data_IF_006181222190
#
_entry.id   IF_006181222190
#
_cell.length_a   1.000
_cell.length_b   1.000
_cell.length_c   1.000
_cell.angle_alpha   90.00
_cell.angle_beta   90.00
_cell.angle_gamma   90.00
#
_symmetry.space_group_name_H-M   'P 1'
#
loop_
_entity.id
_entity.type
_entity.pdbx_description
1 polymer ?
#
# COMPACT_ATOMS: atom_id res chain seq x y z
N UNK A 1 12.29 -5.75 1.72
CA UNK A 1 12.11 -6.95 1.86
C UNK A 1 11.00 -6.85 3.18
N UNK A 2 10.08 -8.13 2.64
CA UNK A 2 8.55 -8.51 3.45
C UNK A 2 9.31 -9.30 4.73
N UNK A 3 9.13 -8.88 5.47
CA UNK A 3 9.50 -9.75 6.91
C UNK A 3 8.21 -10.48 8.13
N UNK A 4 7.80 -11.61 8.07
CA UNK A 4 6.78 -12.09 9.19
C UNK A 4 7.62 -11.89 10.40
N UNK A 5 6.69 -11.68 10.93
CA UNK A 5 6.34 -10.98 12.36
C UNK A 5 6.43 -12.21 13.34
N UNK A 6 6.96 -12.19 14.66
CA UNK A 6 6.28 -13.33 16.00
C UNK A 6 4.97 -13.06 16.02
N UNK A 7 4.08 -14.27 16.89
CA UNK A 7 2.99 -14.27 17.29
C UNK A 7 2.46 -12.77 18.15
N UNK A 8 3.16 -12.26 19.22
CA UNK A 8 3.25 -11.98 19.85
C UNK A 8 3.67 -10.35 19.36
N UNK A 9 4.15 -9.92 18.36
CA UNK A 9 4.10 -8.43 17.58
C UNK A 9 2.78 -8.49 16.69
N UNK A 10 2.51 -9.81 16.48
CA UNK A 10 1.18 -10.26 15.67
C UNK A 10 0.22 -9.47 16.71
N UNK A 11 -0.24 -10.06 17.55
CA UNK A 11 -1.30 -9.68 19.08
C UNK A 11 -1.25 -7.96 19.21
N UNK A 12 0.35 -7.11 19.19
CA UNK A 12 0.14 -5.88 19.65
C UNK A 12 -0.56 -5.42 18.48
N UNK A 13 -0.25 -5.38 17.18
CA UNK A 13 -0.59 -4.95 16.14
C UNK A 13 -1.97 -5.26 16.16
N UNK A 14 -2.65 -6.30 16.65
CA UNK A 14 -3.97 -6.88 16.50
C UNK A 14 -4.89 -5.64 17.65
N UNK A 15 -4.02 -5.48 18.82
CA UNK A 15 -4.69 -4.74 19.78
C UNK A 15 -4.38 -3.00 19.05
N UNK A 16 -3.71 -2.91 18.51
CA UNK A 16 -3.38 -1.48 18.00
C UNK A 16 -4.35 -1.13 17.01
N UNK A 17 -4.25 -1.98 16.01
CA UNK A 17 -5.82 -1.92 15.02
C UNK A 17 -6.85 -1.63 15.53
N UNK A 18 -7.68 -2.40 16.55
CA UNK A 18 -8.37 -2.09 17.44
C UNK A 18 -8.90 -1.28 18.23
N UNK A 19 -8.02 -0.11 18.15
CA UNK A 19 -7.97 0.85 18.79
C UNK A 19 -8.29 2.06 17.58
N UNK A 20 -7.84 2.14 15.93
CA UNK A 20 -7.92 2.81 14.87
C UNK A 20 -9.71 2.79 14.91
N UNK A 21 -10.14 3.52 15.11
CA UNK A 21 -12.09 3.95 14.37
C UNK A 21 -12.16 3.44 13.11
N UNK A 22 -11.36 3.59 12.00
CA UNK A 22 -11.41 3.45 10.62
C UNK A 22 -10.92 1.54 10.51
N UNK A 23 -10.67 1.32 11.17
CA UNK A 23 -10.54 -0.53 11.22
C UNK A 23 -11.31 -0.70 11.87
N UNK A 24 -12.20 -0.32 12.62
CA UNK A 24 -13.17 -0.86 13.38
C UNK A 24 -14.74 -0.59 12.69
N UNK A 25 -14.75 0.24 11.93
CA UNK A 25 -15.55 0.57 11.25
C UNK A 25 -15.80 -0.20 9.50
N UNK A 26 -14.46 -0.34 8.88
CA UNK A 26 -14.32 -1.23 8.21
C UNK A 26 -14.58 -2.72 8.60
N UNK A 27 -14.15 -3.47 9.67
CA UNK A 27 -14.38 -4.45 10.31
C UNK A 27 -15.53 -4.80 10.13
N UNK A 28 -16.50 -3.88 10.87
CA UNK A 28 -17.76 -4.08 11.15
C UNK A 28 -18.84 -4.44 9.81
N UNK A 29 -18.46 -3.18 8.68
CA UNK A 29 -19.29 -3.09 8.11
C UNK A 29 -19.06 -3.87 6.53
N UNK A 30 -17.55 -5.02 6.59
CA UNK A 30 -17.63 -5.69 5.51
C UNK A 30 -17.50 -7.29 6.36
N UNK A 31 -17.31 -7.51 7.25
CA UNK A 31 -16.87 -8.80 7.74
C UNK A 31 -18.34 -9.31 8.57
N UNK A 32 -19.43 -8.25 8.85
CA UNK A 32 -20.76 -8.66 9.34
C UNK A 32 -20.96 -9.74 10.23
N UNK A 33 -20.67 -9.76 11.19
CA UNK A 33 -20.71 -10.71 12.13
C UNK A 33 -19.82 -11.99 12.33
N UNK A 34 -18.45 -11.83 11.76
CA UNK A 34 -17.44 -12.68 12.20
C UNK A 34 -16.08 -12.65 12.01
N UNK A 35 -15.84 -11.56 13.04
CA UNK A 35 -14.52 -11.29 13.10
C UNK A 35 -13.43 -12.51 14.00
N UNK A 36 -14.64 -13.61 14.71
CA UNK A 36 -13.82 -15.30 15.42
C UNK A 36 -13.36 -15.86 14.68
N UNK A 37 -13.64 -15.75 13.07
CA UNK A 37 -13.15 -16.84 11.98
C UNK A 37 -12.35 -15.82 10.92
N UNK A 38 -11.66 -14.49 11.40
CA UNK A 38 -10.83 -13.56 10.69
C UNK A 38 -9.65 -14.41 11.19
N UNK A 39 -8.84 -14.87 9.92
CA UNK A 39 -7.36 -14.98 9.69
C UNK A 39 -6.74 -13.89 10.11
N UNK A 40 -5.48 -13.48 11.21
CA UNK A 40 -4.58 -12.47 11.05
C UNK A 40 -3.50 -12.91 10.47
N UNK A 41 -2.42 -11.71 10.28
CA UNK A 41 -1.34 -12.25 10.04
C UNK A 41 -0.30 -11.06 9.46
N UNK A 42 0.75 -10.80 10.45
CA UNK A 42 1.12 -9.35 10.42
C UNK A 42 2.52 -9.74 9.47
N UNK A 43 3.09 -8.68 9.09
CA UNK A 43 4.30 -8.51 8.66
C UNK A 43 4.99 -6.98 8.54
N UNK A 44 6.32 -7.05 8.76
CA UNK A 44 6.78 -5.32 8.58
C UNK A 44 7.51 -5.24 7.29
N UNK A 45 7.06 -4.57 6.47
CA UNK A 45 7.94 -3.75 5.20
C UNK A 45 9.06 -2.91 5.52
N UNK A 46 10.36 -3.19 4.83
CA UNK A 46 11.06 -2.40 5.51
C UNK A 46 12.07 -2.05 3.82
N UNK A 47 12.56 -0.62 3.52
CA UNK A 47 13.03 0.33 2.50
C UNK A 47 13.73 0.89 3.55
N UNK A 48 15.36 1.00 3.17
CA UNK A 48 16.05 2.25 3.56
C UNK A 48 15.47 2.58 5.40
N UNK A 49 15.11 3.89 5.87
CA UNK A 49 14.63 3.83 6.73
C UNK A 49 12.91 4.29 6.96
N UNK A 50 12.77 3.58 6.03
CA UNK A 50 11.37 3.66 6.24
C UNK A 50 10.76 1.98 6.61
N UNK A 51 9.60 1.94 7.56
CA UNK A 51 8.97 1.12 8.16
C UNK A 51 7.99 0.88 8.02
N UNK A 52 7.09 0.18 7.73
CA UNK A 52 5.78 -0.11 8.06
C UNK A 52 5.39 -1.18 8.14
N UNK A 53 4.64 -1.46 9.39
CA UNK A 53 4.19 -2.69 10.34
C UNK A 53 2.58 -2.83 9.55
N UNK A 54 2.37 -4.01 9.01
CA UNK A 54 1.14 -4.22 8.13
C UNK A 54 0.67 -5.96 8.97
N UNK A 55 -0.49 -5.37 9.57
CA UNK A 55 -2.03 -6.12 9.65
C UNK A 55 -2.28 -6.61 9.09
N UNK A 56 -2.76 -7.90 8.38
CA UNK A 56 -3.45 -7.58 7.07
C UNK A 56 -4.94 -9.24 8.06
N UNK A 57 -5.94 -8.83 8.20
CA UNK A 57 -7.13 -9.31 8.26
C UNK A 57 -7.72 -10.34 7.22
N UNK A 58 -8.02 -11.63 7.00
CA UNK A 58 -8.45 -12.66 6.20
C UNK A 58 -10.19 -13.02 6.34
N UNK A 59 -10.94 -12.76 5.77
CA UNK A 59 -11.79 -13.71 6.07
C UNK A 59 -12.18 -13.82 4.52
N UNK A 60 -12.64 -14.81 4.46
CA UNK A 60 -13.15 -15.62 3.12
C UNK A 60 -12.08 -14.65 2.04
N UNK A 61 -12.74 -14.00 0.93
CA UNK A 61 -11.89 -13.23 -0.14
C UNK A 61 -11.99 -11.89 -0.07
N UNK A 62 -12.50 -11.43 1.34
CA UNK A 62 -11.98 -10.10 1.80
C UNK A 62 -10.31 -9.81 2.68
N UNK A 63 -10.02 -9.06 2.62
CA UNK A 63 -8.97 -8.52 2.97
C UNK A 63 -8.69 -7.13 3.41
N UNK A 64 -8.52 -7.29 5.06
CA UNK A 64 -8.55 -5.45 5.54
C UNK A 64 -7.02 -5.30 6.06
N UNK A 65 -6.05 -4.48 5.35
CA UNK A 65 -4.96 -4.22 6.13
C UNK A 65 -4.84 -3.20 6.77
N UNK A 66 -4.29 -3.42 8.02
CA UNK A 66 -4.15 -1.92 8.97
C UNK A 66 -2.24 -1.27 8.80
N UNK A 67 -2.14 -0.74 8.27
CA UNK A 67 -0.68 -0.54 8.36
C UNK A 67 -0.53 0.09 9.41
N UNK A 68 0.62 -0.05 10.49
CA UNK A 68 1.54 0.93 11.30
C UNK A 68 2.63 1.81 10.85
N UNK A 69 2.62 3.23 10.93
CA UNK A 69 3.73 3.38 10.50
C UNK A 69 3.60 4.87 11.83
N UNK A 70 4.26 6.15 11.62
CA UNK A 70 3.82 7.42 11.97
C UNK A 70 2.15 7.94 11.65
N UNK A 71 2.02 7.40 10.64
CA UNK A 71 0.61 7.90 10.54
C UNK A 71 -0.32 6.14 9.71
N UNK A 72 -1.35 5.87 10.75
CA UNK A 72 -2.12 4.90 10.62
C UNK A 72 -3.27 4.46 9.63
N UNK A 73 -3.28 3.54 8.40
CA UNK A 73 -4.15 3.65 7.45
C UNK A 73 -4.60 2.20 7.65
N UNK A 74 -5.79 2.44 6.67
CA UNK A 74 -7.07 1.30 6.51
C UNK A 74 -7.50 1.01 4.87
N UNK A 75 -7.26 -0.34 4.75
CA UNK A 75 -7.60 -0.15 3.34
C UNK A 75 -8.40 -1.70 3.38
N UNK A 76 -9.86 -1.45 2.65
CA UNK A 76 -10.46 -3.17 2.88
C UNK A 76 -10.16 -3.22 1.51
N UNK A 77 -10.31 -4.77 1.28
CA UNK A 77 -10.16 -5.20 -0.52
C UNK A 77 -11.02 -6.74 -0.34
N UNK A 78 -11.88 -6.88 -1.76
CA UNK A 78 -12.61 -7.90 -2.05
C UNK A 78 -12.22 -8.26 -3.11
N UNK A 79 -11.92 -9.44 -3.58
CA UNK A 79 -11.23 -9.89 -4.93
C UNK A 79 -12.70 -11.51 -5.07
N UNK A 80 -13.02 -11.16 -5.93
CA UNK A 80 -13.79 -12.27 -6.51
C UNK A 80 -13.73 -12.86 -7.82
N UNK A 81 -13.76 -14.04 -7.90
CA UNK A 81 -13.66 -14.98 -8.93
C UNK A 81 -15.16 -15.04 -9.79
N UNK A 82 -15.74 -14.24 -10.51
CA UNK A 82 -16.75 -14.42 -11.50
C UNK A 82 -16.81 -15.18 -12.79
N UNK A 83 -16.21 -16.39 -13.07
CA UNK A 83 -15.89 -17.45 -14.00
C UNK A 83 -14.53 -17.20 -14.45
N UNK A 84 -14.99 -16.43 -15.70
CA UNK A 84 -13.20 -15.91 -16.22
C UNK A 84 -12.73 -14.31 -15.28
N UNK A 85 -13.67 -13.80 -15.01
CA UNK A 85 -13.04 -12.55 -14.45
C UNK A 85 -12.89 -12.81 -13.13
N UNK A 86 -11.72 -11.85 -12.71
CA UNK A 86 -11.40 -11.23 -11.26
C UNK A 86 -12.09 -10.06 -10.97
N UNK A 87 -12.79 -10.01 -10.01
CA UNK A 87 -13.61 -8.63 -9.89
C UNK A 87 -12.45 -8.05 -8.35
N UNK A 88 -11.76 -7.32 -8.46
CA UNK A 88 -11.04 -6.38 -7.50
C UNK A 88 -12.23 -5.10 -6.60
N UNK A 89 -12.51 -5.13 -5.24
CA UNK A 89 -13.25 -4.36 -4.97
C UNK A 89 -12.92 -3.54 -3.81
N UNK A 90 -12.04 -2.42 -3.83
CA UNK A 90 -11.47 -1.24 -2.69
C UNK A 90 -12.21 -0.83 -1.81
N UNK A 91 -12.09 -0.55 -0.24
CA UNK A 91 -13.17 -0.07 0.46
C UNK A 91 -12.51 0.92 0.97
N UNK A 92 -12.85 1.83 1.84
CA UNK A 92 -12.76 3.03 2.80
C UNK A 92 -13.66 3.44 3.41
N UNK A 93 -12.87 4.38 4.75
CA UNK A 93 -14.26 4.86 5.34
C UNK A 93 -14.14 5.81 4.92
N UNK A 94 -15.56 6.80 4.57
CA UNK A 94 -15.56 8.32 4.07
C UNK A 94 -16.99 8.19 4.92
N UNK A 95 -17.35 9.50 5.73
CA UNK A 95 -18.07 10.27 6.71
C UNK A 95 -18.67 8.66 7.82
N UNK A 96 -17.76 8.67 8.38
CA UNK A 96 -17.59 7.23 8.96
C UNK A 96 -18.58 5.99 8.79
N UNK A 97 -18.97 5.96 6.74
CA UNK A 97 -19.33 4.80 6.50
C UNK A 97 -18.70 3.95 5.25
N UNK A 98 -18.60 2.46 5.37
CA UNK A 98 -17.67 1.77 4.13
C UNK A 98 -18.01 2.52 2.78
N UNK A 99 -17.33 2.73 2.31
CA UNK A 99 -17.42 3.31 1.01
C UNK A 99 -16.57 2.25 -0.15
N UNK A 100 -16.97 1.88 -1.20
CA UNK A 100 -16.35 1.49 -2.41
C UNK A 100 -15.96 2.84 -3.04
N UNK A 101 -14.17 2.40 -3.14
CA UNK A 101 -13.36 3.73 -3.82
C UNK A 101 -12.57 3.37 -5.00
N UNK A 102 -12.74 1.71 -5.09
CA UNK A 102 -11.92 1.07 -5.85
C UNK A 102 -13.50 0.26 -6.56
N UNK A 103 -13.39 -0.99 -7.66
CA UNK A 103 -13.88 -1.21 -8.52
C UNK A 103 -13.25 -1.32 -9.95
N UNK A 104 -12.95 -2.96 -10.30
CA UNK A 104 -12.30 -3.29 -11.53
C UNK A 104 -12.23 -5.00 -11.64
N UNK A 105 -12.61 -5.13 -13.00
CA UNK A 105 -12.82 -6.48 -13.49
C UNK A 105 -11.11 -7.03 -13.93
N UNK A 106 -10.69 -7.81 -13.88
CA UNK A 106 -9.23 -8.12 -14.69
C UNK A 106 -10.13 -10.08 -15.48
N UNK A 107 -9.30 -10.16 -16.37
CA UNK A 107 -9.29 -11.80 -16.88
C UNK A 107 -8.29 -11.77 -15.59
N UNK A 108 -8.24 -13.47 -15.15
CA UNK A 108 -7.38 -13.80 -14.87
C UNK A 108 -6.20 -14.16 -15.05
N UNK A 109 -5.82 -13.64 -16.79
CA UNK A 109 -4.25 -13.56 -17.16
C UNK A 109 -3.67 -12.43 -16.62
N UNK A 110 -4.85 -11.38 -16.92
CA UNK A 110 -4.32 -9.81 -16.74
C UNK A 110 -3.67 -9.74 -15.33
N UNK A 111 -5.01 -10.58 -13.82
CA UNK A 111 -4.77 -10.14 -12.84
C UNK A 111 -3.22 -10.99 -12.27
N UNK A 112 -2.46 -12.20 -12.80
CA UNK A 112 -1.79 -12.80 -12.86
C UNK A 112 -1.04 -12.23 -13.03
N UNK A 113 -0.70 -11.44 -14.13
CA UNK A 113 0.54 -10.75 -14.54
C UNK A 113 0.77 -9.41 -13.99
N UNK A 114 -0.40 -8.77 -13.87
CA UNK A 114 -0.30 -8.07 -12.59
C UNK A 114 0.41 -8.31 -11.38
N UNK A 115 0.13 -9.48 -10.77
CA UNK A 115 0.50 -9.96 -9.49
C UNK A 115 1.94 -10.29 -9.89
N UNK A 116 2.17 -10.50 -10.74
CA UNK A 116 4.23 -11.07 -11.17
C UNK A 116 4.77 -9.80 -11.18
N UNK A 117 4.15 -8.82 -12.02
CA UNK A 117 5.13 -7.66 -11.99
C UNK A 117 5.19 -6.81 -10.65
N UNK A 118 3.88 -6.89 -9.97
CA UNK A 118 4.12 -6.25 -8.53
C UNK A 118 5.20 -6.82 -8.05
N UNK A 119 5.32 -8.80 -7.58
CA UNK A 119 6.17 -9.44 -6.94
C UNK A 119 7.65 -9.57 -7.59
N UNK A 120 7.39 -9.47 -8.76
CA UNK A 120 9.49 -9.81 -8.98
C UNK A 120 10.30 -9.08 -8.99
N UNK A 121 10.43 -8.14 -8.24
CA UNK A 121 11.38 -7.38 -7.71
C UNK A 121 12.01 -6.93 -6.45
N UNK A 122 11.22 -7.85 -5.50
CA UNK A 122 11.26 -8.27 -4.27
C UNK A 122 12.81 -8.83 -4.37
N UNK A 123 13.61 -9.20 -4.74
CA UNK A 123 14.65 -10.69 -4.61
C UNK A 123 15.86 -9.76 -5.83
N UNK A 124 15.75 -8.58 -6.85
CA UNK A 124 16.97 -8.26 -7.33
C UNK A 124 18.05 -6.57 -6.16
N UNK A 125 16.88 -7.08 -5.70
CA UNK A 125 17.33 -5.38 -4.96
C UNK A 125 18.09 -5.27 -3.62
N UNK A 126 18.53 -6.23 -3.31
CA UNK A 126 19.36 -6.74 -1.80
C UNK A 126 20.78 -6.40 -2.57
N UNK A 127 21.15 -6.11 -3.34
CA UNK A 127 22.64 -6.07 -3.94
C UNK A 127 23.63 -4.73 -4.32
N UNK A 128 22.93 -3.86 -4.15
CA UNK A 128 22.93 -2.13 -4.24
C UNK A 128 23.18 -1.23 -3.81
N UNK A 129 23.99 -1.51 -2.30
CA UNK A 129 24.70 -0.59 -1.30
C UNK A 129 25.63 0.06 -1.44
N UNK A 130 25.87 1.42 -2.51
CA UNK A 130 27.17 2.38 -1.59
C UNK A 130 27.07 3.46 -2.17
N UNK A 131 26.80 4.70 -0.96
CA UNK A 131 27.68 5.73 -1.20
C UNK A 131 26.87 7.44 -1.72
N UNK A 132 26.14 8.07 0.00
CA UNK A 132 27.10 9.11 -0.01
C UNK A 132 25.72 10.45 0.07
N UNK A 133 25.19 10.54 1.73
CA UNK A 133 24.85 11.42 2.58
C UNK A 133 24.52 12.76 1.65
N UNK A 134 22.94 12.86 1.41
CA UNK A 134 22.08 13.72 1.31
C UNK A 134 21.16 13.51 1.65
N UNK A 135 20.01 13.61 2.74
CA UNK A 135 18.80 12.48 2.26
C UNK A 135 18.91 11.44 1.48
N UNK A 136 19.74 10.25 2.42
CA UNK A 136 19.96 8.80 1.19
C UNK A 136 18.82 7.64 1.36
N UNK A 137 17.33 8.42 0.93
CA UNK A 137 16.58 6.93 0.83
C UNK A 137 17.25 6.48 -0.41
N UNK A 138 17.05 5.44 -0.66
CA UNK A 138 17.54 4.64 -2.18
C UNK A 138 16.43 4.80 -2.84
N UNK A 139 16.78 4.55 -4.39
CA UNK A 139 15.68 4.28 -5.23
C UNK A 139 14.91 3.09 -4.75
N UNK A 140 13.57 3.09 -4.38
CA UNK A 140 12.77 2.32 -3.68
C UNK A 140 12.43 1.04 -4.63
N UNK A 141 11.98 1.66 -6.33
CA UNK A 141 11.10 0.60 -6.74
C UNK A 141 11.54 1.60 -8.32
N UNK A 142 11.47 0.29 -9.12
CA UNK A 142 11.16 0.91 -10.49
C UNK A 142 12.21 1.67 -10.46
N UNK A 143 11.88 2.59 -11.75
CA UNK A 143 12.95 3.70 -12.26
C UNK A 143 12.65 4.81 -11.89
N UNK A 144 11.76 4.93 -11.17
CA UNK A 144 10.37 6.93 -10.50
C UNK A 144 10.40 6.37 -9.05
N UNK A 145 10.42 5.50 -8.24
CA UNK A 145 9.81 5.78 -7.12
C UNK A 145 10.72 5.75 -6.27
N UNK A 146 11.05 7.03 -5.58
CA UNK A 146 11.86 6.83 -4.56
C UNK A 146 13.40 8.52 -5.05
N UNK A 147 13.95 8.84 -4.06
CA UNK A 147 14.96 9.71 -4.51
C UNK A 147 15.98 8.54 -5.29
N UNK A 148 17.44 9.36 -6.21
CA UNK A 148 17.77 9.16 -6.88
C UNK A 148 17.58 8.09 -7.74
N UNK A 149 16.18 8.02 -8.30
CA UNK A 149 15.37 7.42 -9.07
C UNK A 149 15.14 8.82 -10.76
N UNK A 150 14.63 8.10 -11.19
CA UNK A 150 14.29 9.51 -12.44
C UNK A 150 14.63 9.13 -14.07
N UNK A 151 15.07 8.32 -14.18
CA UNK A 151 15.26 8.05 -15.38
C UNK A 151 14.66 6.37 -16.13
N UNK A 152 14.30 6.62 -17.36
CA UNK A 152 14.07 5.55 -18.55
C UNK A 152 12.61 5.22 -18.58
N UNK A 153 12.05 3.79 -18.59
CA UNK A 153 10.77 3.51 -18.92
C UNK A 153 10.12 3.21 -17.92
N UNK A 154 9.00 3.54 -17.56
CA UNK A 154 8.66 2.85 -15.99
C UNK A 154 8.21 1.27 -16.42
N UNK A 155 8.50 1.02 -15.61
CA UNK A 155 8.34 -0.88 -15.68
C UNK A 155 7.44 -1.07 -14.91
N UNK A 156 6.11 -0.69 -14.35
CA UNK A 156 4.83 -1.36 -14.40
C UNK A 156 4.45 0.34 -13.93
N UNK A 157 3.06 -0.10 -13.55
CA UNK A 157 1.60 0.85 -12.82
C UNK A 157 1.76 1.61 -11.34
N UNK A 158 2.62 1.16 -10.83
CA UNK A 158 3.04 1.63 -9.41
C UNK A 158 4.17 2.67 -10.05
N UNK A 159 5.09 2.44 -10.77
CA UNK A 159 6.22 2.89 -11.05
C UNK A 159 5.90 4.52 -11.79
N UNK A 160 5.12 4.18 -12.40
CA UNK A 160 4.38 4.73 -13.53
C UNK A 160 3.94 6.10 -12.67
N UNK A 161 3.20 5.56 -11.83
CA UNK A 161 2.58 6.68 -10.54
C UNK A 161 3.60 7.43 -9.89
N UNK A 162 4.63 7.12 -9.87
CA UNK A 162 5.56 7.34 -9.18
C UNK A 162 6.50 8.72 -10.52
N UNK A 163 6.66 7.99 -11.66
CA UNK A 163 6.88 9.26 -12.83
C UNK A 163 6.20 10.19 -12.83
N UNK A 164 5.32 10.53 -12.40
CA UNK A 164 3.82 11.07 -12.53
C UNK A 164 4.03 12.17 -11.72
N UNK A 165 4.38 12.03 -10.41
CA UNK A 165 4.66 12.34 -9.11
C UNK A 165 5.99 13.36 -9.40
N UNK A 166 7.14 12.30 -10.07
CA UNK A 166 8.36 13.21 -10.52
C UNK A 166 7.93 14.64 -11.29
N UNK A 167 7.44 13.91 -12.45
CA UNK A 167 7.17 15.61 -13.29
C UNK A 167 5.98 16.19 -12.34
N UNK A 168 5.41 15.99 -11.70
CA UNK A 168 4.41 16.97 -11.21
C UNK A 168 5.66 17.87 -10.18
N UNK A 169 6.18 17.20 -9.37
CA UNK A 169 7.18 17.92 -8.18
C UNK A 169 8.30 18.17 -9.50
N UNK A 170 8.91 18.44 -10.33
CA UNK A 170 9.67 18.94 -11.43
C UNK A 170 8.53 20.78 -11.80
N UNK A 171 7.54 20.36 -11.97
CA UNK A 171 6.80 21.35 -12.16
C UNK A 171 6.43 22.64 -11.03
N UNK A 172 6.23 21.90 -9.42
CA UNK A 172 5.00 22.60 -9.01
C UNK A 172 6.18 22.90 -7.81
N UNK A 173 7.53 22.50 -7.56
CA UNK A 173 7.81 22.34 -6.47
C UNK A 173 7.99 21.10 -5.45
N UNK A 174 8.68 20.44 -4.80
CA UNK A 174 8.59 19.47 -3.66
C UNK A 174 7.65 19.67 -2.68
N UNK A 175 7.08 19.16 -2.03
CA UNK A 175 5.92 18.97 -0.75
C UNK A 175 5.15 19.70 -1.67
N UNK A 176 4.72 19.86 -2.45
CA UNK A 176 3.53 20.28 -3.31
C UNK A 176 2.30 19.04 -3.32
N UNK A 177 1.55 19.68 -2.06
CA UNK A 177 0.12 19.30 -1.90
C UNK A 177 -0.66 17.96 -2.97
N UNK A 178 -0.70 18.82 -3.80
CA UNK A 178 -1.62 18.08 -4.65
C UNK A 178 -0.78 17.60 -5.94
N UNK A 179 0.42 17.68 -5.53
CA UNK A 179 1.49 15.87 -6.28
C UNK A 179 1.14 14.83 -5.15
N UNK A 180 1.15 15.09 -4.13
CA UNK A 180 1.54 13.65 -3.04
C UNK A 180 0.23 13.62 -3.04
N UNK A 181 -1.12 14.70 -3.53
CA UNK A 181 -2.49 13.55 -3.07
C UNK A 181 -2.29 12.95 -4.44
N UNK A 182 -2.54 13.38 -5.60
CA UNK A 182 -2.57 12.61 -7.00
C UNK A 182 -1.32 11.06 -7.00
N UNK A 183 -0.58 11.35 -6.37
CA UNK A 183 0.26 10.14 -5.79
C UNK A 183 -0.21 8.94 -4.77
N UNK A 184 -0.97 9.45 -3.60
CA UNK A 184 -1.12 9.10 -2.61
C UNK A 184 -2.82 7.92 -3.81
N UNK A 185 -3.82 8.98 -4.50
CA UNK A 185 -4.79 8.49 -4.95
C UNK A 185 -4.18 7.45 -6.41
N UNK A 186 -3.15 7.95 -6.99
CA UNK A 186 -2.96 6.83 -8.01
C UNK A 186 -2.15 5.41 -7.71
N UNK A 187 -2.08 5.14 -6.68
CA UNK A 187 -1.42 4.17 -5.55
C UNK A 187 -2.27 3.37 -4.90
N UNK A 188 -3.61 3.89 -4.66
CA UNK A 188 -4.75 3.07 -4.08
C UNK A 188 -5.17 2.01 -4.71
N UNK A 189 -5.13 2.08 -5.93
CA UNK A 189 -5.57 0.51 -6.74
C UNK A 189 -4.63 -0.52 -6.27
N UNK A 190 -3.28 -0.29 -6.75
CA UNK A 190 -2.57 -1.10 -5.96
C UNK A 190 -2.05 -1.53 -5.05
N UNK A 191 -2.52 -0.65 -4.32
CA UNK A 191 -2.67 -0.82 -2.06
C UNK A 191 -4.08 -2.36 -1.88
N UNK A 192 -5.11 -1.89 -2.98
CA UNK A 192 -5.81 -2.66 -2.92
C UNK A 192 -5.68 -4.38 -2.98
N UNK A 193 -4.87 -4.17 -4.02
CA UNK A 193 -4.38 -5.44 -4.92
C UNK A 193 -3.46 -5.81 -3.99
N UNK A 194 -2.75 -5.64 -2.95
CA UNK A 194 -1.59 -6.19 -2.17
C UNK A 194 -0.16 -5.80 -2.45
N UNK A 195 -0.03 -4.91 -2.85
CA UNK A 195 1.74 -4.57 -3.57
C UNK A 195 2.14 -3.96 -2.53
N UNK A 196 3.04 -4.24 -2.49
CA UNK A 196 4.47 -4.37 -1.14
C UNK A 196 4.80 -2.13 -0.80
N UNK A 197 4.97 -2.50 -2.52
CA UNK A 197 5.48 -1.20 -2.69
C UNK A 197 4.69 -0.12 -2.56
N UNK A 198 3.22 -0.42 -3.37
CA UNK A 198 2.73 0.31 -3.30
C UNK A 198 1.96 0.83 -1.93
N UNK A 199 2.30 -0.48 -0.95
CA UNK A 199 1.34 0.02 0.71
C UNK A 199 3.16 1.05 1.21
N UNK A 200 3.91 0.88 0.90
CA UNK A 200 5.47 1.70 1.50
C UNK A 200 5.38 2.61 1.35
N UNK A 201 5.01 3.18 -0.34
CA UNK A 201 5.18 4.81 -0.66
C UNK A 201 4.04 4.85 -0.23
N UNK A 202 2.14 4.86 -0.64
CA UNK A 202 1.84 5.38 0.16
C UNK A 202 1.31 5.69 1.63
N UNK A 203 1.95 4.68 2.36
CA UNK A 203 2.09 5.18 3.92
C UNK A 203 2.58 6.75 3.98
N UNK A 204 4.44 6.08 3.20
CA UNK A 204 5.63 7.44 3.57
C UNK A 204 4.44 8.58 2.84
N UNK A 205 4.12 8.78 1.83
CA UNK A 205 3.54 10.00 1.19
C UNK A 205 2.23 10.65 2.07
N UNK A 206 1.32 9.40 2.73
CA UNK A 206 0.45 10.04 3.46
C UNK A 206 0.65 10.30 4.84
N UNK A 207 2.17 10.57 5.65
CA UNK A 207 2.56 10.91 6.57
C UNK A 207 3.28 12.14 5.77
N UNK A 208 3.96 12.38 4.93
CA UNK A 208 4.35 13.63 4.12
C UNK A 208 3.24 14.55 4.33
N UNK A 209 1.77 14.37 3.21
CA UNK A 209 0.91 14.76 3.41
C UNK A 209 0.37 15.44 4.87
N UNK A 210 0.19 14.40 5.83
CA UNK A 210 -0.26 15.62 7.28
C UNK A 210 0.45 16.52 7.72
N UNK A 211 1.73 15.94 7.80
CA UNK A 211 2.73 16.62 7.90
C UNK A 211 2.61 18.30 7.00
N UNK A 212 2.57 18.31 6.15
CA UNK A 212 2.67 19.73 4.95
C UNK A 212 1.34 20.52 4.66
N UNK A 213 0.39 19.26 5.04
CA UNK A 213 -0.66 19.46 3.76
C UNK A 213 -1.90 19.83 4.99
N UNK A 214 -2.09 19.72 6.04
CA UNK A 214 -3.00 19.58 6.87
C UNK A 214 -3.05 20.59 8.07
#
# INVERSE_FOLDING_TARGET
MKQFVSDVQEQQLVEQAKKNKDFNILLKGLIKDNILLAKTTAFTLKKGETIVNVLEVKLGNIKVLFTESEVESVFGSKIEKKGDIIETTGYKVIDNQVSIVYNKQHTENEFQEIQEIMNEKINQIDSLDNKTELMDLPCIYGNYCGPKCGSGTPISPVDWCCKHHDDCYGNNGYFNCECDRKLIHCLAPYVYEGSEWAIIINAYFLKQYEYNCT
#
